data_IF_138514781992
#
_entry.id   IF_138514781992
#
_cell.length_a   1.000
_cell.length_b   1.000
_cell.length_c   1.000
_cell.angle_alpha   90.00
_cell.angle_beta   90.00
_cell.angle_gamma   90.00
#
_symmetry.space_group_name_H-M   'P 1'
#
loop_
_entity.id
_entity.type
_entity.pdbx_description
1 polymer ?
#
# COMPACT_ATOMS: atom_id res chain seq x y z
N UNK A 1 -19.73 11.41 -5.09
CA UNK A 1 -19.25 11.82 -6.14
C UNK A 1 -19.07 10.55 -7.41
N UNK A 2 -19.68 11.34 -7.99
CA UNK A 2 -19.31 10.12 -9.18
C UNK A 2 -18.38 10.42 -10.00
N UNK A 3 -17.72 8.95 -9.90
CA UNK A 3 -16.49 9.14 -10.76
C UNK A 3 -16.62 9.15 -11.91
N UNK A 4 -15.73 10.26 -12.81
CA UNK A 4 -16.36 10.67 -14.17
C UNK A 4 -15.57 9.19 -14.88
N UNK A 5 -15.96 8.75 -16.31
CA UNK A 5 -15.91 7.90 -16.62
C UNK A 5 -14.11 7.83 -17.61
N UNK A 6 -13.50 9.17 -17.60
CA UNK A 6 -12.06 8.98 -17.89
C UNK A 6 -11.17 9.11 -16.38
N UNK A 7 -11.86 9.40 -15.22
CA UNK A 7 -11.28 9.17 -14.08
C UNK A 7 -11.10 7.78 -13.60
N UNK A 8 -12.08 6.61 -13.92
CA UNK A 8 -12.29 5.68 -13.94
C UNK A 8 -11.05 4.57 -14.86
N UNK A 9 -11.12 4.66 -15.81
CA UNK A 9 -9.81 4.59 -16.73
C UNK A 9 -8.68 4.49 -16.63
N UNK A 10 -8.17 5.94 -15.81
CA UNK A 10 -6.59 5.81 -15.37
C UNK A 10 -6.62 4.90 -14.01
N UNK A 11 -7.99 5.10 -13.23
CA UNK A 11 -7.62 4.03 -11.75
C UNK A 11 -7.40 2.74 -12.06
N UNK A 12 -8.26 2.23 -13.45
CA UNK A 12 -8.19 0.83 -14.01
C UNK A 12 -6.66 0.46 -14.30
N UNK A 13 -6.21 1.65 -15.13
CA UNK A 13 -4.63 1.19 -15.41
C UNK A 13 -3.78 1.22 -14.27
N UNK A 14 -4.07 1.78 -13.34
CA UNK A 14 -3.08 1.87 -12.32
C UNK A 14 -3.58 0.69 -11.11
N UNK A 15 -4.44 0.34 -10.93
CA UNK A 15 -5.21 -0.87 -10.50
C UNK A 15 -4.08 -2.26 -11.03
N UNK A 16 -4.62 -2.09 -12.23
CA UNK A 16 -3.51 -3.43 -12.83
C UNK A 16 -2.10 -3.42 -12.54
N UNK A 17 -1.60 -2.61 -12.26
CA UNK A 17 -0.10 -2.35 -12.06
C UNK A 17 -0.05 -2.64 -10.45
N UNK A 18 -1.25 -2.90 -9.58
CA UNK A 18 -0.78 -3.16 -7.98
C UNK A 18 -1.60 -4.85 -8.19
N UNK A 19 -0.86 -5.37 -6.86
CA UNK A 19 -1.31 -6.75 -6.42
C UNK A 19 -1.63 -6.39 -5.19
N UNK A 20 -3.46 -7.55 -4.81
CA UNK A 20 -4.05 -6.87 -3.80
C UNK A 20 -3.51 -8.35 -2.92
N UNK A 21 -2.84 -7.82 -1.63
CA UNK A 21 -2.45 -8.35 -0.25
C UNK A 21 -3.47 -8.61 0.78
N UNK A 22 -4.16 -9.67 0.38
CA UNK A 22 -5.51 -9.97 1.39
C UNK A 22 -4.87 -10.49 2.90
N UNK A 23 -5.18 -9.39 3.68
CA UNK A 23 -4.78 -9.74 5.17
C UNK A 23 -6.48 -9.88 5.87
N UNK A 24 -6.38 -10.82 6.83
CA UNK A 24 -7.42 -11.32 7.70
C UNK A 24 -7.23 -11.47 9.00
N UNK A 25 -6.39 -10.62 9.87
CA UNK A 25 -6.05 -10.65 11.42
C UNK A 25 -7.49 -10.71 11.88
N UNK A 26 -7.37 -11.16 13.50
CA UNK A 26 -8.20 -11.48 14.64
C UNK A 26 -9.09 -9.41 14.76
N UNK A 27 -10.25 -9.78 15.22
CA UNK A 27 -10.78 -8.10 15.06
C UNK A 27 -10.15 -7.28 16.04
N UNK A 28 -9.98 -7.86 17.15
CA UNK A 28 -9.03 -6.87 17.91
C UNK A 28 -7.57 -6.61 17.29
N UNK A 29 -7.24 -7.34 17.06
CA UNK A 29 -5.82 -6.88 16.60
C UNK A 29 -5.84 -6.25 15.04
N UNK A 30 -7.30 -6.26 14.28
CA UNK A 30 -7.29 -5.33 12.87
C UNK A 30 -7.75 -3.71 14.05
N UNK A 31 -8.42 -4.01 15.11
CA UNK A 31 -8.37 -2.60 15.70
C UNK A 31 -7.48 -1.97 16.04
N UNK A 32 -6.39 -2.77 16.80
CA UNK A 32 -5.07 -2.19 17.14
C UNK A 32 -4.48 -1.72 16.33
N UNK A 33 -4.24 -2.16 15.04
CA UNK A 33 -3.44 -1.73 13.78
C UNK A 33 -4.13 -0.45 13.27
N UNK A 34 -5.60 -0.35 13.15
CA UNK A 34 -6.27 1.01 12.80
C UNK A 34 -5.97 2.21 13.74
N UNK A 35 -5.92 1.74 14.51
CA UNK A 35 -5.53 2.84 15.96
C UNK A 35 -4.41 3.61 15.80
N UNK A 36 -3.15 2.77 15.23
CA UNK A 36 -2.32 2.91 15.69
C UNK A 36 -1.72 3.58 14.20
N UNK A 37 -2.35 3.39 13.06
CA UNK A 37 -2.24 4.28 11.69
C UNK A 37 -3.25 5.11 11.78
N UNK A 38 -4.07 6.02 12.58
CA UNK A 38 -5.01 6.70 12.85
C UNK A 38 -3.83 7.96 13.76
N UNK A 39 -3.41 7.17 14.68
CA UNK A 39 -2.31 8.07 15.86
C UNK A 39 -0.89 8.42 14.42
N UNK A 40 -0.83 7.75 14.20
CA UNK A 40 0.39 8.07 12.61
C UNK A 40 0.00 9.03 11.61
N UNK A 41 -1.40 9.38 11.85
CA UNK A 41 -1.79 10.55 10.85
C UNK A 41 -1.56 9.36 9.41
N UNK A 42 -1.73 8.09 9.08
CA UNK A 42 -1.51 7.52 7.83
C UNK A 42 -3.35 6.70 7.37
N UNK A 43 -2.81 6.56 6.30
CA UNK A 43 -4.26 5.49 6.05
C UNK A 43 -3.36 3.74 6.64
N UNK A 44 -4.14 3.01 6.57
CA UNK A 44 -4.16 1.70 7.30
C UNK A 44 -3.13 0.34 6.15
N UNK A 45 -3.74 0.97 4.58
CA UNK A 45 -2.41 0.60 3.81
C UNK A 45 -1.17 0.98 3.92
N UNK A 46 -0.88 2.38 4.05
CA UNK A 46 0.37 2.99 3.97
C UNK A 46 1.14 2.77 5.15
N UNK A 47 0.30 2.48 6.48
CA UNK A 47 0.75 1.88 7.85
C UNK A 47 1.57 0.66 7.70
N UNK A 48 0.52 -0.52 7.36
CA UNK A 48 1.14 -2.00 7.14
C UNK A 48 1.97 -1.55 5.96
N UNK A 49 2.24 -1.26 4.66
CA UNK A 49 3.47 -1.36 4.03
C UNK A 49 4.74 -0.55 4.81
N UNK A 50 4.36 0.15 5.04
CA UNK A 50 5.83 1.12 5.30
C UNK A 50 6.43 0.12 6.86
N UNK A 51 5.41 -0.71 7.79
CA UNK A 51 5.85 -1.37 8.64
C UNK A 51 6.80 -2.86 8.02
N UNK A 52 5.75 -3.18 7.34
CA UNK A 52 6.50 -4.57 6.19
C UNK A 52 8.14 -3.84 5.75
N UNK A 53 8.08 -2.50 4.93
CA UNK A 53 9.49 -1.69 4.55
C UNK A 53 10.56 -2.13 5.49
N UNK A 54 10.08 -1.55 6.56
CA UNK A 54 11.24 -1.02 7.49
C UNK A 54 11.61 -2.46 8.23
N UNK A 55 10.80 -3.17 8.03
CA UNK A 55 10.87 -4.41 9.02
C UNK A 55 12.07 -5.49 7.94
N UNK A 56 11.70 -5.21 6.16
CA UNK A 56 12.31 -6.00 5.25
C UNK A 56 13.84 -5.34 5.14
N UNK A 57 14.19 -4.02 5.63
CA UNK A 57 15.39 -2.84 5.64
C UNK A 57 16.20 -3.91 6.82
N UNK A 58 15.73 -3.96 8.09
CA UNK A 58 16.13 -4.54 9.31
C UNK A 58 16.48 -5.78 8.64
N UNK A 59 15.92 -6.72 8.25
CA UNK A 59 16.62 -8.39 7.74
C UNK A 59 17.48 -8.01 6.71
N UNK A 60 18.00 -6.77 6.31
CA UNK A 60 18.95 -7.32 5.27
C UNK A 60 18.55 -7.36 3.64
N UNK A 61 17.38 -7.73 3.68
CA UNK A 61 16.51 -7.47 2.35
C UNK A 61 15.73 -6.03 1.65
N UNK A 62 16.12 -5.15 1.77
CA UNK A 62 15.90 -3.88 1.12
C UNK A 62 14.76 -3.90 0.14
N UNK A 63 13.37 -3.37 -0.05
CA UNK A 63 13.04 -3.55 -0.87
C UNK A 63 13.20 -2.78 -1.70
N UNK A 64 14.27 -2.57 -2.96
CA UNK A 64 14.60 -1.94 -4.19
C UNK A 64 13.62 -1.67 -4.57
N UNK A 65 12.68 -0.85 -5.00
CA UNK A 65 11.75 -0.11 -5.88
C UNK A 65 12.49 -0.44 -7.23
N UNK A 66 13.70 -0.12 -7.73
CA UNK A 66 13.93 0.13 -8.47
C UNK A 66 14.21 -1.02 -9.49
N UNK A 67 14.26 -2.00 -8.52
CA UNK A 67 13.95 -3.61 -9.29
C UNK A 67 12.95 -4.15 -9.54
N UNK A 68 11.45 -3.33 -8.94
CA UNK A 68 10.31 -3.84 -9.55
C UNK A 68 9.81 -3.76 -11.02
N UNK A 69 9.88 -4.68 -11.81
CA UNK A 69 9.45 -4.32 -12.99
C UNK A 69 7.74 -3.64 -12.95
N UNK A 70 8.11 -2.58 -13.20
CA UNK A 70 6.87 -1.48 -13.37
C UNK A 70 7.34 -0.25 -12.69
N UNK A 71 8.44 -0.05 -11.80
CA UNK A 71 8.96 1.57 -11.37
C UNK A 71 9.03 2.78 -12.37
N UNK A 72 9.10 2.21 -13.33
CA UNK A 72 9.63 3.67 -14.21
C UNK A 72 8.00 4.67 -14.48
N UNK A 73 6.69 3.28 -14.50
CA UNK A 73 5.30 4.38 -14.32
C UNK A 73 4.97 5.31 -13.54
N UNK A 74 5.77 5.32 -12.03
CA UNK A 74 5.00 6.45 -11.52
C UNK A 74 6.48 7.76 -10.91
N UNK A 75 6.27 8.51 -12.32
CA UNK A 75 6.64 10.13 -12.10
C UNK A 75 5.48 10.76 -12.63
N UNK A 76 5.01 11.84 -12.30
CA UNK A 76 3.96 12.59 -11.94
C UNK A 76 3.43 13.45 -12.98
#
# INVERSE_FOLDING_TARGET
MAVSARKRLNNDKYNAKCTQINLKPLTPEANAIKAAAAAAGQSLQGYILQAVRERMAKDGQPLTLDDLPGADSVKP
#
